data_IF_470375744884
#
_entry.id   IF_470375744884
#
_cell.length_a   1.000
_cell.length_b   1.000
_cell.length_c   1.000
_cell.angle_alpha   90.00
_cell.angle_beta   90.00
_cell.angle_gamma   90.00
#
_symmetry.space_group_name_H-M   'P 1'
#
loop_
_entity.id
_entity.type
_entity.pdbx_description
1 polymer ?
#
# COMPACT_ATOMS: atom_id res chain seq x y z
N UNK A 1 34.50 -14.11 17.62
CA UNK A 1 33.70 -15.53 17.52
C UNK A 1 32.29 -15.52 16.91
N UNK A 2 32.39 -15.62 15.54
CA UNK A 2 31.23 -15.36 14.61
C UNK A 2 30.08 -16.30 14.37
N UNK A 3 29.41 -16.60 14.90
CA UNK A 3 28.43 -17.92 14.93
C UNK A 3 27.77 -17.41 13.66
N UNK A 4 27.91 -18.27 12.84
CA UNK A 4 27.17 -18.64 12.04
C UNK A 4 26.09 -19.11 12.46
N UNK A 5 25.21 -18.98 13.09
CA UNK A 5 23.87 -19.68 13.89
C UNK A 5 23.70 -19.90 12.31
N UNK A 6 23.81 -21.10 11.55
CA UNK A 6 22.72 -21.67 10.35
C UNK A 6 21.47 -21.96 11.04
N UNK A 7 20.19 -20.63 10.53
CA UNK A 7 18.86 -20.23 10.96
C UNK A 7 18.89 -21.98 10.91
N UNK A 8 18.16 -22.61 12.44
CA UNK A 8 17.62 -23.65 12.26
C UNK A 8 16.30 -23.29 11.64
N UNK A 9 16.38 -24.83 10.88
CA UNK A 9 15.23 -25.01 10.21
C UNK A 9 14.01 -25.29 11.21
N UNK A 10 13.05 -24.68 11.10
CA UNK A 10 11.65 -23.98 11.34
C UNK A 10 10.92 -25.12 11.23
N UNK A 11 10.39 -26.25 11.79
CA UNK A 11 9.10 -26.82 11.04
C UNK A 11 7.82 -26.28 11.50
N UNK A 12 7.25 -25.92 11.24
CA UNK A 12 5.69 -25.70 12.09
C UNK A 12 4.43 -26.05 11.24
N UNK A 13 3.71 -26.98 11.99
CA UNK A 13 2.82 -27.55 11.68
C UNK A 13 1.91 -26.62 11.60
N UNK A 14 0.40 -26.93 10.84
CA UNK A 14 -0.69 -26.09 9.69
C UNK A 14 -1.78 -27.09 10.05
N UNK A 15 -2.90 -27.26 10.76
CA UNK A 15 -3.63 -28.06 10.79
C UNK A 15 -4.56 -27.51 9.94
N UNK A 16 -5.46 -28.21 8.85
CA UNK A 16 -6.44 -27.87 8.19
C UNK A 16 -7.72 -28.22 8.64
N UNK A 17 -8.83 -27.52 8.86
CA UNK A 17 -10.16 -27.62 9.22
C UNK A 17 -11.03 -27.05 8.18
N UNK A 18 -12.45 -28.37 8.24
CA UNK A 18 -13.70 -28.07 7.75
C UNK A 18 -14.22 -26.58 7.68
N UNK A 19 -14.63 -25.55 6.59
CA UNK A 19 -14.85 -24.28 6.88
C UNK A 19 -14.38 -23.37 7.77
N UNK A 20 -12.96 -23.77 7.65
CA UNK A 20 -12.14 -22.89 8.17
C UNK A 20 -11.44 -21.41 7.45
N UNK A 21 -12.17 -20.81 7.39
CA UNK A 21 -11.35 -19.39 6.64
C UNK A 21 -10.36 -18.51 7.45
N UNK A 22 -8.94 -18.69 7.67
CA UNK A 22 -8.40 -17.97 7.74
C UNK A 22 -7.36 -17.15 7.32
N UNK A 23 -8.65 -16.41 6.29
CA UNK A 23 -8.19 -15.01 5.65
C UNK A 23 -7.49 -13.86 6.12
N UNK A 24 -8.34 -13.98 7.41
CA UNK A 24 -7.72 -12.41 8.09
C UNK A 24 -7.32 -12.80 9.14
N UNK A 25 -6.68 -14.00 9.70
CA UNK A 25 -6.16 -14.65 10.81
C UNK A 25 -4.68 -14.43 10.38
N UNK A 26 -3.23 -13.46 11.12
CA UNK A 26 -2.08 -13.45 10.82
C UNK A 26 -1.58 -14.84 10.95
N UNK A 27 -1.08 -15.57 10.40
CA UNK A 27 -0.20 -16.61 10.59
C UNK A 27 1.27 -16.25 9.79
N UNK A 28 2.37 -15.99 10.62
CA UNK A 28 3.44 -15.51 10.06
C UNK A 28 4.69 -16.36 10.37
N UNK A 29 5.73 -16.27 9.77
CA UNK A 29 7.13 -17.34 9.52
C UNK A 29 8.19 -17.07 9.06
N UNK A 30 9.30 -17.43 9.69
CA UNK A 30 10.40 -16.64 9.42
C UNK A 30 10.77 -17.49 8.17
N UNK A 31 11.68 -16.88 7.16
CA UNK A 31 12.04 -17.27 5.61
C UNK A 31 13.23 -18.84 6.19
N UNK A 32 13.05 -19.70 5.30
CA UNK A 32 13.61 -20.47 5.24
C UNK A 32 12.80 -21.79 6.53
N UNK A 33 12.05 -21.37 7.11
CA UNK A 33 10.80 -22.51 7.67
C UNK A 33 9.95 -23.47 6.75
N UNK A 34 10.06 -24.36 7.18
CA UNK A 34 8.69 -25.92 6.44
C UNK A 34 7.72 -25.33 7.18
N UNK A 35 6.72 -25.57 6.28
CA UNK A 35 5.10 -25.24 6.51
C UNK A 35 4.97 -26.86 6.37
N UNK A 36 4.09 -28.11 7.60
CA UNK A 36 4.32 -29.31 7.55
C UNK A 36 2.22 -29.07 7.75
N UNK A 37 1.74 -28.83 6.13
CA UNK A 37 0.33 -28.91 6.34
C UNK A 37 -0.29 -30.13 6.47
N UNK A 38 -0.82 -30.62 7.98
CA UNK A 38 -1.93 -32.08 8.41
C UNK A 38 -3.25 -31.52 8.03
N UNK A 39 -4.14 -32.89 8.21
CA UNK A 39 -5.35 -32.72 8.07
C UNK A 39 -5.21 -32.58 9.47
N UNK A 40 -6.66 -31.66 9.81
CA UNK A 40 -7.47 -31.39 11.02
C UNK A 40 -8.40 -32.70 11.34
N UNK A 41 -8.84 -32.69 12.76
CA UNK A 41 -9.73 -34.06 13.24
C UNK A 41 -11.04 -34.07 11.96
N UNK A 42 -11.61 -32.46 11.47
CA UNK A 42 -12.68 -32.58 10.70
C UNK A 42 -12.49 -33.31 9.48
N UNK A 43 -11.60 -33.19 9.24
CA UNK A 43 -11.38 -33.67 7.47
C UNK A 43 -10.89 -35.09 7.77
N UNK A 44 -10.57 -36.08 8.68
CA UNK A 44 -10.57 -37.49 8.88
C UNK A 44 -11.50 -38.26 8.02
N UNK A 45 -10.84 -39.44 7.24
CA UNK A 45 -11.79 -40.10 6.73
C UNK A 45 -11.82 -39.20 5.08
N UNK A 46 -11.51 -38.03 4.85
CA UNK A 46 -11.87 -36.96 3.61
C UNK A 46 -10.41 -36.94 2.60
N UNK A 47 -10.64 -37.48 1.57
CA UNK A 47 -9.53 -37.25 0.26
C UNK A 47 -10.12 -35.61 0.02
N UNK A 48 -9.10 -34.81 0.18
CA UNK A 48 -8.22 -33.62 0.64
C UNK A 48 -7.16 -33.19 -0.58
N UNK A 49 -8.00 -32.15 -2.02
CA UNK A 49 -6.85 -31.35 -2.76
C UNK A 49 -6.35 -29.93 -1.69
N UNK A 50 -4.91 -29.88 -1.98
CA UNK A 50 -4.87 -28.33 -1.12
C UNK A 50 -4.31 -27.66 -2.42
N UNK A 51 -4.09 -26.78 -2.36
CA UNK A 51 -3.76 -25.66 -3.32
C UNK A 51 -2.85 -24.46 -2.74
N UNK A 52 -1.71 -24.02 -3.23
CA UNK A 52 -0.59 -22.69 -3.06
C UNK A 52 -0.13 -21.88 -4.13
N UNK A 53 0.05 -20.63 -3.76
CA UNK A 53 0.10 -19.91 -5.13
C UNK A 53 1.86 -19.48 -4.61
N UNK A 54 2.55 -20.25 -3.79
CA UNK A 54 3.69 -20.38 -3.59
C UNK A 54 4.36 -21.22 -4.58
N UNK A 55 5.58 -20.85 -5.66
CA UNK A 55 6.05 -20.91 -6.31
C UNK A 55 6.44 -22.58 -6.50
N UNK A 56 6.91 -23.16 -7.15
CA UNK A 56 7.74 -24.88 -6.81
C UNK A 56 9.08 -24.18 -6.63
N UNK A 57 9.71 -23.67 -7.62
CA UNK A 57 11.07 -22.90 -7.51
C UNK A 57 11.20 -22.03 -7.07
N UNK A 58 11.73 -21.31 -6.33
CA UNK A 58 11.29 -20.16 -5.86
C UNK A 58 12.13 -19.11 -6.89
N UNK A 59 12.62 -19.25 -7.80
CA UNK A 59 13.31 -18.41 -8.76
C UNK A 59 12.62 -18.08 -9.72
N UNK A 60 11.49 -19.11 -10.29
CA UNK A 60 10.66 -19.09 -11.47
C UNK A 60 9.91 -17.57 -10.87
N UNK A 61 9.54 -17.04 -9.91
CA UNK A 61 9.44 -15.74 -9.23
C UNK A 61 7.81 -15.83 -8.68
N UNK A 62 7.18 -14.86 -8.23
CA UNK A 62 5.84 -15.67 -7.80
C UNK A 62 4.76 -14.59 -8.39
N UNK A 63 3.77 -15.57 -8.57
CA UNK A 63 2.73 -15.29 -9.55
C UNK A 63 1.50 -15.33 -8.62
N UNK A 64 0.84 -14.41 -8.27
CA UNK A 64 -0.01 -14.30 -7.51
C UNK A 64 -1.45 -15.59 -7.56
N UNK A 65 -1.82 -15.37 -8.88
CA UNK A 65 -3.02 -16.01 -9.40
C UNK A 65 -2.59 -17.48 -9.89
N UNK A 66 -1.68 -17.81 -9.49
CA UNK A 66 -0.90 -19.38 -10.15
C UNK A 66 -1.12 -20.09 -8.71
N UNK A 67 -1.85 -21.27 -8.98
CA UNK A 67 -1.84 -22.21 -7.88
C UNK A 67 -1.02 -23.70 -8.50
N UNK A 68 -0.57 -24.63 -7.45
CA UNK A 68 0.14 -25.73 -7.68
C UNK A 68 -0.31 -26.44 -6.91
N UNK A 69 -1.00 -27.33 -6.29
CA UNK A 69 -1.80 -28.87 -5.89
C UNK A 69 -0.52 -29.54 -4.67
N UNK A 70 -0.60 -29.12 -3.83
CA UNK A 70 0.59 -29.85 -3.09
C UNK A 70 0.21 -31.61 -3.07
N UNK A 71 1.23 -32.34 -2.96
CA UNK A 71 1.51 -33.93 -2.70
C UNK A 71 1.23 -34.01 -1.68
N UNK A 72 0.52 -35.18 -1.42
CA UNK A 72 0.39 -35.69 0.42
C UNK A 72 1.54 -36.64 0.56
N UNK A 73 2.14 -36.66 1.40
CA UNK A 73 2.50 -37.89 2.11
C UNK A 73 2.28 -38.30 2.94
N UNK A 74 2.45 -39.97 3.33
CA UNK A 74 2.56 -40.08 4.42
C UNK A 74 3.84 -41.27 5.20
N UNK A 75 4.02 -40.89 6.56
CA UNK A 75 5.15 -41.23 7.02
C UNK A 75 4.83 -42.79 7.47
N UNK A 76 3.19 -43.31 7.96
CA UNK A 76 2.95 -44.62 8.18
C UNK A 76 2.83 -45.87 6.94
N UNK A 77 3.03 -46.68 7.44
CA UNK A 77 2.78 -47.91 6.60
C UNK A 77 1.32 -48.49 6.36
N UNK A 78 0.92 -47.99 7.35
CA UNK A 78 -0.54 -47.86 6.83
C UNK A 78 -1.67 -46.81 6.11
N UNK A 79 -2.23 -47.25 5.13
CA UNK A 79 -2.68 -46.58 4.57
C UNK A 79 -3.98 -45.91 4.66
N UNK A 80 -4.11 -46.35 6.03
CA UNK A 80 -6.07 -45.38 6.41
C UNK A 80 -5.22 -44.46 7.69
N UNK A 81 -3.94 -44.19 7.85
CA UNK A 81 -3.67 -43.52 8.97
C UNK A 81 -3.38 -42.02 8.40
N UNK A 82 -4.79 -41.63 9.01
CA UNK A 82 -4.92 -39.93 8.17
C UNK A 82 -3.88 -38.89 8.81
N UNK A 83 -3.48 -39.09 9.97
CA UNK A 83 -2.75 -38.34 11.50
C UNK A 83 -1.33 -38.36 10.76
N UNK A 84 -0.60 -39.27 10.00
CA UNK A 84 0.70 -39.56 9.39
C UNK A 84 0.40 -38.35 7.67
N UNK A 85 -0.63 -38.14 7.71
CA UNK A 85 -0.78 -37.37 5.96
C UNK A 85 -0.47 -35.95 6.25
N UNK A 86 0.63 -35.82 5.52
CA UNK A 86 0.78 -34.45 5.12
C UNK A 86 1.34 -33.80 4.02
N UNK A 87 1.66 -32.55 3.69
CA UNK A 87 2.57 -31.84 2.53
C UNK A 87 3.16 -30.97 3.41
N UNK A 88 4.20 -30.95 2.67
CA UNK A 88 5.53 -30.08 3.16
C UNK A 88 5.64 -28.81 2.12
N UNK A 89 5.89 -27.87 2.34
CA UNK A 89 6.37 -26.23 1.80
C UNK A 89 7.35 -25.48 1.95
N UNK A 90 8.83 -25.71 1.40
CA UNK A 90 9.45 -24.83 2.26
C UNK A 90 9.65 -23.54 1.50
N UNK A 91 9.94 -22.42 2.38
CA UNK A 91 9.24 -20.79 2.51
C UNK A 91 10.79 -20.26 2.10
N UNK A 92 11.06 -20.47 1.01
CA UNK A 92 12.03 -19.21 0.59
C UNK A 92 12.63 -17.44 0.43
N UNK A 93 11.39 -17.44 -0.01
CA UNK A 93 10.29 -16.55 -0.59
C UNK A 93 9.70 -15.56 0.38
N UNK A 94 9.99 -14.26 1.06
CA UNK A 94 9.56 -13.16 1.47
C UNK A 94 7.92 -13.15 0.83
N UNK A 95 7.11 -12.83 1.75
CA UNK A 95 5.69 -12.26 0.77
C UNK A 95 4.32 -13.22 1.86
N UNK A 96 3.42 -13.31 1.19
CA UNK A 96 1.80 -13.31 1.36
C UNK A 96 1.60 -14.56 0.30
N UNK A 97 1.75 -15.46 1.13
CA UNK A 97 0.96 -16.37 0.15
C UNK A 97 -0.30 -17.05 0.66
N UNK A 98 -0.90 -17.86 -0.07
CA UNK A 98 -2.58 -17.95 -0.71
C UNK A 98 -2.55 -18.94 -0.55
N UNK A 99 -3.63 -20.16 0.62
CA UNK A 99 -3.37 -21.56 0.26
C UNK A 99 -4.75 -21.58 0.41
N UNK A 100 -5.38 -22.94 0.07
CA UNK A 100 -6.70 -23.35 -0.44
C UNK A 100 -6.64 -24.70 -0.22
N UNK A 101 -7.97 -25.63 -0.15
CA UNK A 101 -8.24 -26.57 -0.29
C UNK A 101 -9.95 -27.00 -0.39
N UNK A 102 -9.90 -27.96 -0.95
CA UNK A 102 -11.38 -28.88 -1.47
C UNK A 102 -11.04 -30.34 -1.20
N UNK A 103 -12.23 -30.94 -1.18
CA UNK A 103 -12.45 -32.37 -1.18
C UNK A 103 -12.22 -32.72 -2.42
N UNK A 104 -11.98 -33.92 -2.93
CA UNK A 104 -11.90 -34.57 -3.87
C UNK A 104 -13.11 -34.60 -4.71
N UNK A 105 -12.82 -33.99 -5.89
CA UNK A 105 -14.51 -33.56 -7.03
C UNK A 105 -14.97 -32.52 -6.71
N UNK A 106 -14.60 -31.74 -5.20
CA UNK A 106 -15.04 -30.30 -4.76
C UNK A 106 -14.71 -29.34 -5.99
N UNK A 107 -15.80 -28.28 -5.98
CA UNK A 107 -15.50 -26.96 -6.50
C UNK A 107 -14.84 -26.08 -6.44
N UNK A 108 -13.66 -25.61 -7.28
CA UNK A 108 -12.04 -24.62 -6.53
C UNK A 108 -13.03 -23.09 -5.77
N UNK A 109 -13.99 -23.09 -6.86
CA UNK A 109 -14.77 -21.70 -6.45
C UNK A 109 -15.52 -21.56 -5.18
N UNK A 110 -15.94 -22.72 -4.55
CA UNK A 110 -16.35 -22.88 -2.68
C UNK A 110 -15.07 -23.41 -1.96
N UNK A 111 -14.32 -23.06 -1.51
CA UNK A 111 -13.50 -23.64 -1.02
C UNK A 111 -13.28 -24.23 0.30
N UNK A 112 -13.04 -25.55 0.91
CA UNK A 112 -13.34 -25.95 2.60
C UNK A 112 -12.93 -25.22 3.30
N UNK A 113 -11.87 -24.82 2.72
CA UNK A 113 -10.85 -23.52 3.76
C UNK A 113 -9.65 -22.93 3.32
N UNK A 114 -9.24 -21.71 3.71
CA UNK A 114 -8.15 -21.09 3.17
C UNK A 114 -7.63 -19.73 3.81
N UNK A 115 -6.19 -19.27 3.81
CA UNK A 115 -5.75 -18.56 4.46
C UNK A 115 -4.16 -18.26 3.70
N UNK A 116 -3.11 -17.53 4.87
CA UNK A 116 -2.42 -16.97 4.12
C UNK A 116 -1.24 -17.47 5.21
N UNK A 117 0.02 -17.44 4.69
CA UNK A 117 0.96 -17.37 5.20
C UNK A 117 1.89 -16.36 4.49
N UNK A 118 2.09 -15.52 5.80
CA UNK A 118 3.36 -14.50 5.79
C UNK A 118 4.48 -14.69 6.37
N UNK A 119 5.46 -14.91 5.10
CA UNK A 119 7.03 -14.65 5.38
C UNK A 119 7.74 -13.62 5.89
N UNK A 120 8.19 -13.62 6.57
CA UNK A 120 8.45 -12.45 7.13
C UNK A 120 10.06 -12.36 6.11
N UNK A 121 10.30 -10.87 5.50
CA UNK A 121 11.70 -10.60 5.38
C UNK A 121 12.82 -10.35 5.67
N UNK A 122 14.14 -11.11 5.26
CA UNK A 122 15.26 -10.64 5.82
C UNK A 122 16.13 -9.42 6.06
N UNK A 123 16.01 -8.88 6.48
CA UNK A 123 17.16 -7.00 5.96
C UNK A 123 18.44 -7.57 6.54
N UNK A 124 19.33 -6.72 5.93
CA UNK A 124 20.79 -7.42 5.85
C UNK A 124 21.08 -5.66 5.60
N UNK A 125 22.57 -5.71 6.36
CA UNK A 125 23.19 -4.44 6.59
C UNK A 125 24.74 -5.20 6.63
N UNK A 126 25.99 -3.80 6.61
CA UNK A 126 26.97 -4.07 6.68
C UNK A 126 27.57 -4.69 5.64
N UNK A 127 29.50 -4.77 5.71
CA UNK A 127 30.11 -5.62 4.54
C UNK A 127 29.09 -6.76 4.24
N UNK A 128 29.63 -7.55 5.98
CA UNK A 128 28.83 -9.00 5.68
C UNK A 128 27.60 -9.35 5.53
N UNK A 129 26.73 -8.49 5.08
CA UNK A 129 24.84 -8.69 5.27
C UNK A 129 24.59 -9.04 6.41
N UNK A 130 25.20 -8.71 7.97
CA UNK A 130 24.77 -8.94 8.94
C UNK A 130 23.01 -8.83 8.82
N UNK A 131 22.50 -10.00 9.63
CA UNK A 131 20.76 -9.45 9.59
C UNK A 131 20.42 -8.70 10.30
N UNK A 132 19.47 -7.76 10.81
CA UNK A 132 18.88 -7.20 11.00
C UNK A 132 17.70 -7.81 11.54
N UNK A 133 17.25 -7.93 12.94
CA UNK A 133 16.26 -8.59 13.42
C UNK A 133 15.35 -7.71 13.78
N UNK A 134 13.58 -7.79 12.98
CA UNK A 134 12.75 -7.10 12.54
C UNK A 134 12.28 -6.66 13.92
N UNK A 135 12.22 -7.28 15.44
CA UNK A 135 11.70 -6.71 16.44
C UNK A 135 12.86 -5.55 16.83
N UNK A 136 14.05 -5.22 15.83
CA UNK A 136 15.09 -4.52 16.55
C UNK A 136 15.04 -2.82 15.78
N UNK A 137 14.09 -3.02 14.64
CA UNK A 137 14.14 -1.49 14.14
C UNK A 137 13.95 -0.25 14.76
N UNK A 138 14.67 0.45 15.08
CA UNK A 138 14.81 1.78 15.14
C UNK A 138 15.35 2.84 13.88
N UNK A 139 13.39 2.97 13.82
CA UNK A 139 13.34 3.92 12.81
C UNK A 139 13.49 5.58 12.84
N UNK A 140 14.33 6.31 12.08
CA UNK A 140 13.83 8.16 12.45
C UNK A 140 13.30 8.37 11.28
N UNK A 141 12.49 9.37 11.06
CA UNK A 141 11.88 10.44 9.79
C UNK A 141 12.79 11.13 9.59
N UNK A 142 13.20 11.58 8.05
CA UNK A 142 13.35 12.70 7.39
C UNK A 142 12.12 13.24 6.71
N UNK A 143 12.14 14.38 6.50
CA UNK A 143 11.38 15.36 5.56
C UNK A 143 12.43 15.41 4.28
N UNK A 144 12.59 14.80 3.29
CA UNK A 144 13.28 14.54 1.78
C UNK A 144 13.62 16.30 1.69
N UNK A 145 12.45 16.96 1.28
CA UNK A 145 12.17 18.11 1.14
C UNK A 145 13.36 19.23 1.62
N UNK A 146 13.02 18.77 2.70
CA UNK A 146 14.32 19.29 4.16
C UNK A 146 15.78 19.11 3.81
N UNK A 147 16.25 18.28 3.45
CA UNK A 147 17.63 17.92 3.44
C UNK A 147 18.46 18.66 2.59
N UNK A 148 17.37 19.86 2.09
CA UNK A 148 18.53 20.34 0.78
C UNK A 148 19.42 19.57 -0.31
N UNK A 149 20.50 20.52 -1.06
CA UNK A 149 20.62 19.76 -2.58
C UNK A 149 21.54 18.45 -1.64
N UNK A 150 21.65 17.42 -2.55
CA UNK A 150 21.80 15.92 -2.47
C UNK A 150 23.43 15.95 -1.69
N UNK A 151 24.39 16.75 -1.91
CA UNK A 151 25.70 17.05 -1.28
C UNK A 151 25.87 16.70 0.02
N UNK A 152 24.67 17.52 1.04
CA UNK A 152 24.60 17.86 2.33
C UNK A 152 23.64 17.11 2.95
N UNK A 153 22.98 15.72 1.92
CA UNK A 153 22.06 14.68 2.28
C UNK A 153 23.41 13.84 3.14
N UNK A 154 24.46 13.38 3.49
CA UNK A 154 25.20 12.45 4.25
C UNK A 154 25.66 12.97 4.96
N UNK A 155 26.04 14.30 5.39
CA UNK A 155 26.63 15.38 6.69
C UNK A 155 25.35 14.68 7.48
N UNK A 156 23.86 15.45 7.06
CA UNK A 156 22.31 15.53 7.82
C UNK A 156 21.83 14.34 8.16
N UNK A 157 22.09 13.17 7.10
CA UNK A 157 22.04 11.55 7.80
C UNK A 157 22.50 11.63 8.76
N UNK A 158 23.77 11.61 8.83
CA UNK A 158 24.56 11.25 9.92
C UNK A 158 24.32 10.96 10.93
N UNK A 159 23.66 11.87 11.86
CA UNK A 159 22.98 12.04 12.92
C UNK A 159 22.14 10.64 13.23
N UNK A 160 21.99 10.64 12.31
CA UNK A 160 20.52 9.02 12.34
C UNK A 160 21.46 8.15 13.12
N UNK A 161 23.05 7.28 12.56
CA UNK A 161 23.47 6.90 12.68
C UNK A 161 24.32 7.21 14.31
N UNK A 162 25.27 8.44 14.13
CA UNK A 162 25.83 8.79 15.85
C UNK A 162 24.73 8.47 16.76
N UNK A 163 23.46 8.86 16.68
CA UNK A 163 22.15 8.64 17.71
C UNK A 163 22.11 7.13 17.88
N UNK A 164 22.26 6.01 17.10
CA UNK A 164 22.34 4.60 17.10
C UNK A 164 20.95 4.18 16.71
N UNK A 165 20.21 5.15 15.61
CA UNK A 165 19.09 4.42 14.49
C UNK A 165 19.51 3.91 13.60
N UNK A 166 18.94 2.43 13.27
CA UNK A 166 19.36 1.27 12.26
C UNK A 166 18.20 1.34 11.09
N UNK A 167 17.67 2.26 10.97
CA UNK A 167 16.61 2.74 10.12
C UNK A 167 16.82 4.11 9.91
N UNK A 168 16.33 4.46 8.44
CA UNK A 168 16.17 6.09 8.04
C UNK A 168 14.74 5.95 7.21
N UNK A 169 13.53 6.70 7.60
CA UNK A 169 12.73 6.46 6.91
C UNK A 169 12.77 8.07 6.06
N UNK A 170 12.96 8.05 5.11
CA UNK A 170 13.04 8.93 3.86
C UNK A 170 11.15 10.09 3.63
N UNK A 171 11.25 10.23 3.65
CA UNK A 171 9.38 11.11 2.99
C UNK A 171 9.54 10.74 1.25
N UNK A 172 8.54 10.63 0.01
CA UNK A 172 8.74 10.95 -0.92
C UNK A 172 9.97 11.72 -1.64
N UNK A 173 10.93 11.24 -2.60
CA UNK A 173 12.08 11.62 -3.01
C UNK A 173 11.63 12.36 -4.82
N UNK A 174 10.27 12.55 -4.93
CA UNK A 174 9.93 12.36 -6.02
C UNK A 174 9.27 13.95 -6.35
N UNK A 175 9.35 14.53 -7.45
CA UNK A 175 8.89 15.80 -7.94
C UNK A 175 7.34 16.47 -7.23
N UNK A 176 7.95 17.22 -6.59
CA UNK A 176 6.27 17.86 -5.48
C UNK A 176 5.58 18.78 -6.75
N UNK A 177 4.36 18.99 -6.01
CA UNK A 177 3.12 19.88 -6.98
C UNK A 177 3.28 21.46 -5.86
N UNK A 178 2.31 21.94 -6.96
CA UNK A 178 2.26 23.20 -6.35
C UNK A 178 2.48 23.69 -4.91
N UNK A 179 1.47 22.67 -4.38
CA UNK A 179 1.56 22.99 -2.82
C UNK A 179 2.65 22.93 -1.99
N UNK A 180 3.83 22.21 -2.62
CA UNK A 180 4.94 22.03 -1.89
C UNK A 180 5.07 20.90 -0.68
N UNK A 181 3.60 20.17 -0.63
CA UNK A 181 3.21 18.63 0.13
C UNK A 181 4.15 17.44 -0.32
N UNK A 182 4.92 16.81 0.45
CA UNK A 182 5.57 15.76 0.41
C UNK A 182 5.14 14.55 -0.36
N UNK A 183 4.00 14.41 -0.03
CA UNK A 183 2.52 13.70 -0.36
C UNK A 183 1.43 14.06 -1.62
N UNK A 184 1.72 15.62 -2.16
CA UNK A 184 1.69 15.62 -3.39
C UNK A 184 2.52 15.94 -4.60
N UNK A 185 2.93 14.51 -5.69
CA UNK A 185 3.25 14.36 -6.05
C UNK A 185 3.32 14.78 -7.92
N UNK A 186 3.71 15.65 -8.13
CA UNK A 186 3.80 16.22 -9.72
C UNK A 186 4.33 14.95 -10.51
N UNK A 187 5.47 14.59 -10.46
CA UNK A 187 6.21 13.31 -11.21
C UNK A 187 6.80 12.20 -10.46
N UNK A 188 6.03 11.16 -10.24
CA UNK A 188 6.66 10.20 -9.17
C UNK A 188 7.67 9.64 -10.32
N UNK A 189 8.24 9.87 -11.45
CA UNK A 189 9.47 9.35 -12.00
C UNK A 189 10.51 10.04 -12.08
N UNK A 190 10.43 11.64 -11.37
CA UNK A 190 11.60 12.76 -11.22
C UNK A 190 11.67 12.68 -10.05
N UNK A 191 12.96 13.13 -9.71
CA UNK A 191 13.29 13.55 -8.28
C UNK A 191 13.26 14.66 -7.87
N UNK A 192 13.13 15.07 -7.03
CA UNK A 192 12.62 16.49 -6.55
C UNK A 192 13.56 17.54 -7.11
N UNK A 193 13.62 18.26 -7.92
CA UNK A 193 15.06 19.43 -8.48
C UNK A 193 15.59 20.17 -6.72
N UNK A 194 14.71 20.38 -5.81
CA UNK A 194 15.63 20.88 -4.12
C UNK A 194 16.93 19.78 -4.38
N UNK A 195 16.95 18.86 -4.65
CA UNK A 195 18.38 18.01 -4.54
C UNK A 195 19.68 18.39 -5.05
N UNK A 196 19.07 19.05 -6.50
CA UNK A 196 20.20 19.36 -7.36
C UNK A 196 21.28 20.61 -7.28
N UNK A 197 22.21 20.53 -7.38
CA UNK A 197 23.56 21.13 -6.95
C UNK A 197 23.38 22.31 -7.98
N UNK A 198 23.83 23.53 -8.16
CA UNK A 198 24.50 24.88 -8.89
C UNK A 198 25.50 23.49 -10.23
N UNK A 199 24.71 23.50 -11.53
CA UNK A 199 25.76 22.83 -12.60
C UNK A 199 25.34 21.46 -12.69
N UNK A 200 24.80 20.92 -11.33
CA UNK A 200 24.95 19.05 -11.59
C UNK A 200 23.19 19.02 -10.87
N UNK A 201 22.68 18.41 -11.71
CA UNK A 201 21.08 17.22 -11.31
C UNK A 201 21.60 15.93 -10.54
N UNK A 202 21.05 15.53 -9.45
CA UNK A 202 20.89 14.54 -8.28
C UNK A 202 20.31 13.60 -9.84
N UNK A 203 20.93 12.59 -9.70
CA UNK A 203 20.34 11.14 -10.15
C UNK A 203 19.83 10.07 -9.05
N UNK A 204 19.05 9.05 -9.32
CA UNK A 204 18.77 7.86 -9.08
C UNK A 204 19.88 7.15 -8.44
N UNK A 205 20.66 6.94 -9.43
CA UNK A 205 22.27 6.22 -9.41
C UNK A 205 23.12 7.26 -7.67
N UNK A 206 22.98 8.34 -7.79
CA UNK A 206 23.24 8.80 -6.74
C UNK A 206 22.90 8.96 -5.43
N UNK A 207 21.38 8.36 -5.36
CA UNK A 207 20.49 8.22 -3.87
C UNK A 207 20.96 6.65 -3.61
N UNK A 208 21.14 6.08 -4.76
CA UNK A 208 21.31 4.33 -4.58
C UNK A 208 22.98 4.54 -4.46
N UNK A 209 24.12 5.31 -4.59
CA UNK A 209 25.20 5.44 -3.79
C UNK A 209 25.17 5.37 -2.79
N UNK A 210 24.46 5.80 -2.47
CA UNK A 210 24.23 7.10 -0.75
C UNK A 210 23.70 6.14 0.21
N UNK A 211 22.68 5.57 -0.13
CA UNK A 211 21.60 4.31 -0.25
C UNK A 211 22.64 3.31 0.52
N UNK A 212 23.72 2.57 -0.40
CA UNK A 212 24.29 1.48 -0.24
C UNK A 212 25.38 1.55 0.51
N UNK A 213 26.11 2.81 0.78
CA UNK A 213 26.97 3.36 1.57
C UNK A 213 26.44 3.05 3.41
N UNK A 214 25.36 4.35 3.42
CA UNK A 214 24.24 3.32 4.48
C UNK A 214 24.24 2.63 4.97
N UNK A 215 23.46 1.36 3.90
CA UNK A 215 23.66 0.16 4.33
C UNK A 215 24.98 -0.07 4.67
N UNK A 216 25.99 -0.29 3.98
CA UNK A 216 27.31 -1.27 4.08
C UNK A 216 27.92 -0.70 5.34
N UNK A 217 28.21 0.45 5.08
CA UNK A 217 29.21 1.77 6.18
C UNK A 217 28.92 1.93 7.47
N UNK A 218 27.56 2.32 7.35
CA UNK A 218 26.86 3.04 8.80
C UNK A 218 26.04 1.78 9.48
N UNK A 219 25.49 0.69 8.74
CA UNK A 219 24.80 -0.83 9.25
C UNK A 219 23.56 -0.56 9.20
N UNK A 220 22.73 1.08 8.78
CA UNK A 220 21.29 1.42 8.56
C UNK A 220 20.61 1.27 7.73
N UNK A 221 19.69 0.97 7.46
CA UNK A 221 18.94 0.92 6.19
C UNK A 221 18.13 2.01 5.93
N UNK A 222 17.46 1.86 4.61
CA UNK A 222 17.23 3.24 4.28
C UNK A 222 15.24 2.68 3.64
N UNK A 223 14.05 3.71 3.86
CA UNK A 223 13.17 3.27 3.33
C UNK A 223 12.75 3.83 3.07
N UNK A 224 11.54 4.72 1.68
CA UNK A 224 10.78 5.38 1.45
C UNK A 224 9.01 4.90 1.03
N UNK A 225 7.97 6.50 1.60
CA UNK A 225 6.90 6.17 1.01
C UNK A 225 6.48 5.91 -0.46
N UNK A 226 5.53 5.22 -0.60
CA UNK A 226 5.09 5.16 -2.11
C UNK A 226 3.71 5.53 -1.97
N UNK A 227 3.54 6.32 -2.63
CA UNK A 227 1.91 7.41 -2.71
C UNK A 227 1.06 6.54 -3.86
N UNK A 228 0.44 6.10 -3.65
CA UNK A 228 -0.85 4.84 -4.47
C UNK A 228 -1.88 5.61 -4.96
N UNK A 229 -2.36 6.74 -3.94
CA UNK A 229 -4.10 6.90 -3.68
C UNK A 229 -3.62 8.11 -4.64
N UNK A 230 -3.16 8.96 -5.26
CA UNK A 230 -3.32 10.48 -5.29
C UNK A 230 -2.07 10.65 -6.08
N UNK A 231 -2.27 12.10 -6.99
CA UNK A 231 -0.92 12.52 -7.57
C UNK A 231 -1.37 14.52 -7.58
N UNK A 232 -0.58 15.28 -7.66
CA UNK A 232 -0.77 16.54 -8.00
C UNK A 232 -1.77 16.32 -8.81
N UNK A 233 -2.65 17.42 -8.51
CA UNK A 233 -3.61 17.85 -9.58
C UNK A 233 -3.17 18.63 -10.96
N UNK A 234 -2.15 19.16 -11.30
CA UNK A 234 -1.29 19.92 -12.20
C UNK A 234 0.12 18.74 -12.33
N UNK A 235 -0.18 17.37 -12.08
CA UNK A 235 0.75 16.48 -13.28
C UNK A 235 0.42 16.53 -14.81
N UNK A 236 1.28 17.08 -15.81
CA UNK A 236 1.38 17.33 -16.50
C UNK A 236 0.32 15.63 -17.45
N UNK A 237 0.85 14.22 -17.27
CA UNK A 237 0.45 13.04 -17.93
C UNK A 237 -1.08 12.91 -17.55
N UNK A 238 -1.52 13.87 -16.63
CA UNK A 238 -3.11 14.15 -16.33
C UNK A 238 -4.25 14.76 -17.24
N UNK A 239 -3.57 15.88 -18.15
CA UNK A 239 -3.97 16.32 -19.34
C UNK A 239 -4.13 14.98 -20.57
N UNK A 240 -3.12 13.93 -20.62
CA UNK A 240 -2.56 12.83 -21.46
C UNK A 240 -3.62 11.46 -21.04
N UNK A 241 -4.03 11.24 -20.24
CA UNK A 241 -4.68 10.43 -19.06
C UNK A 241 -5.67 11.00 -18.51
N UNK A 242 -6.85 11.61 -18.74
CA UNK A 242 -7.73 12.20 -17.92
C UNK A 242 -8.69 11.04 -17.16
N UNK A 243 -8.59 9.78 -18.03
CA UNK A 243 -9.49 8.25 -17.48
C UNK A 243 -8.70 8.08 -15.99
N UNK A 244 -7.53 8.23 -15.79
CA UNK A 244 -7.24 8.07 -14.55
C UNK A 244 -7.35 8.84 -13.57
N UNK A 245 -8.23 9.47 -13.45
CA UNK A 245 -8.71 10.70 -12.42
C UNK A 245 -10.73 10.00 -12.66
N UNK A 246 -10.83 10.04 -11.64
CA UNK A 246 -12.47 9.99 -11.50
C UNK A 246 -12.97 11.08 -11.78
N UNK A 247 -13.93 10.96 -13.02
CA UNK A 247 -14.17 12.22 -14.12
C UNK A 247 -15.83 12.10 -14.53
N UNK A 248 -16.59 12.82 -14.86
CA UNK A 248 -18.01 13.21 -15.69
C UNK A 248 -18.25 11.68 -16.67
N UNK A 249 -17.33 11.35 -17.25
CA UNK A 249 -17.06 10.24 -17.60
C UNK A 249 -16.87 8.52 -17.53
N UNK A 250 -15.92 8.62 -16.51
CA UNK A 250 -16.19 7.11 -16.10
C UNK A 250 -16.96 6.82 -14.88
N UNK A 251 -17.08 8.28 -13.79
CA UNK A 251 -17.80 8.47 -12.46
C UNK A 251 -19.02 9.16 -12.89
N UNK A 252 -19.92 8.79 -13.55
CA UNK A 252 -21.44 9.55 -13.78
C UNK A 252 -22.34 10.20 -12.65
N UNK A 253 -21.89 9.13 -11.57
CA UNK A 253 -22.59 9.59 -10.67
C UNK A 253 -21.94 10.72 -9.45
N UNK A 254 -20.68 11.01 -9.60
CA UNK A 254 -20.51 12.56 -9.35
C UNK A 254 -20.74 13.35 -10.21
N UNK A 255 -22.12 13.60 -10.94
CA UNK A 255 -22.59 14.93 -11.61
C UNK A 255 -22.70 15.76 -10.60
N UNK A 256 -23.64 15.25 -9.80
CA UNK A 256 -24.47 16.27 -9.21
C UNK A 256 -23.36 16.64 -7.92
N UNK A 257 -22.63 16.08 -7.45
CA UNK A 257 -21.60 16.67 -6.62
C UNK A 257 -20.57 17.50 -7.59
N UNK A 258 -20.06 17.44 -8.97
CA UNK A 258 -19.32 18.70 -9.52
C UNK A 258 -20.58 19.74 -9.83
N UNK A 259 -21.46 19.73 -10.00
CA UNK A 259 -22.12 20.84 -10.27
C UNK A 259 -22.21 21.64 -8.79
N UNK A 260 -22.75 21.07 -7.84
CA UNK A 260 -22.26 21.78 -6.57
C UNK A 260 -21.33 22.55 -6.15
N UNK A 261 -19.89 21.60 -6.20
CA UNK A 261 -18.86 22.03 -6.23
C UNK A 261 -18.63 23.21 -7.16
N UNK A 262 -18.65 23.58 -8.51
CA UNK A 262 -18.46 24.31 -9.11
C UNK A 262 -19.64 25.31 -9.00
N UNK A 263 -20.63 25.16 -8.80
CA UNK A 263 -21.27 26.58 -8.06
C UNK A 263 -20.80 27.01 -6.99
N UNK A 264 -20.32 26.61 -5.99
CA UNK A 264 -19.77 27.41 -4.88
C UNK A 264 -18.58 27.43 -5.11
N UNK A 265 -17.65 26.87 -6.06
CA UNK A 265 -16.68 27.75 -6.49
C UNK A 265 -16.47 29.44 -7.12
N UNK A 266 -17.49 29.07 -8.50
CA UNK A 266 -18.58 30.35 -8.56
C UNK A 266 -19.09 30.93 -7.53
N UNK A 267 -19.74 31.19 -6.77
CA UNK A 267 -20.56 31.65 -5.65
C UNK A 267 -19.10 32.53 -5.04
N UNK A 268 -17.98 31.89 -4.73
CA UNK A 268 -17.20 32.38 -4.05
C UNK A 268 -16.23 33.26 -4.63
N UNK A 269 -16.24 33.56 -5.82
CA UNK A 269 -16.08 34.56 -6.74
C UNK A 269 -16.74 35.78 -6.82
N UNK A 270 -17.76 35.64 -6.75
CA UNK A 270 -18.66 36.51 -6.71
C UNK A 270 -18.99 36.93 -5.56
N UNK A 271 -18.64 36.71 -4.47
CA UNK A 271 -18.56 37.52 -2.81
C UNK A 271 -17.56 37.78 -3.38
N UNK A 272 -16.60 37.22 -3.36
CA UNK A 272 -14.92 38.28 -3.56
C UNK A 272 -14.74 39.70 -4.55
N UNK A 273 -15.70 39.51 -5.73
CA UNK A 273 -16.01 40.39 -5.91
C UNK A 273 -17.09 41.76 -5.89
N UNK A 274 -17.67 41.30 -4.75
CA UNK A 274 -18.49 42.08 -3.84
C UNK A 274 -19.87 42.42 -4.74
N UNK A 275 -20.52 41.08 -5.59
CA UNK A 275 -21.67 41.05 -5.70
C UNK A 275 -22.49 40.67 -5.47
N UNK A 276 -22.39 40.25 -3.84
CA UNK A 276 -23.93 39.99 -2.96
C UNK A 276 -23.57 40.65 -1.98
N UNK A 277 -22.78 41.89 -1.82
CA UNK A 277 -22.94 43.05 -0.59
C UNK A 277 -24.53 43.56 -0.17
N UNK A 278 -25.01 43.67 -1.47
CA UNK A 278 -26.28 44.09 -1.21
C UNK A 278 -27.50 43.12 -0.60
N UNK A 279 -26.66 41.86 -0.77
CA UNK A 279 -27.28 40.68 -0.36
C UNK A 279 -26.59 40.27 1.41
N UNK A 280 -26.19 41.15 1.83
CA UNK A 280 -25.76 41.04 3.16
C UNK A 280 -24.22 39.84 3.23
N UNK A 281 -23.56 39.72 2.22
CA UNK A 281 -22.71 38.94 1.64
C UNK A 281 -21.10 39.69 1.02
N UNK A 282 -20.79 41.02 1.99
CA UNK A 282 -19.65 41.44 1.78
C UNK A 282 -18.51 40.34 1.29
N UNK A 283 -17.45 40.61 0.74
CA UNK A 283 -16.59 40.45 0.04
C UNK A 283 -15.44 39.55 1.50
N UNK A 284 -15.73 40.21 2.50
CA UNK A 284 -14.71 40.32 3.37
C UNK A 284 -15.55 39.38 4.60
N UNK A 285 -15.91 38.31 4.68
CA UNK A 285 -16.57 37.36 5.52
C UNK A 285 -15.60 37.61 7.07
N UNK A 286 -16.71 38.38 8.46
CA UNK A 286 -15.88 38.06 9.33
C UNK A 286 -17.03 38.45 10.59
N UNK A 287 -18.11 37.86 10.34
CA UNK A 287 -19.28 38.01 11.31
C UNK A 287 -20.46 36.90 10.86
N UNK A 288 -21.14 36.79 12.13
CA UNK A 288 -22.18 35.59 11.77
C UNK A 288 -23.18 35.71 10.93
N UNK A 289 -23.54 37.45 10.85
CA UNK A 289 -25.04 37.14 10.12
C UNK A 289 -24.43 37.14 8.48
N UNK A 290 -23.06 37.23 7.74
CA UNK A 290 -22.30 37.11 6.97
C UNK A 290 -22.84 35.88 6.38
N UNK A 291 -22.18 35.11 7.10
CA UNK A 291 -22.62 33.65 7.08
C UNK A 291 -23.56 33.00 7.32
N UNK A 292 -25.12 33.35 7.66
CA UNK A 292 -26.24 33.37 7.84
C UNK A 292 -26.93 33.71 6.39
N UNK A 293 -26.21 34.60 6.08
CA UNK A 293 -26.86 35.37 4.85
C UNK A 293 -26.30 34.08 3.52
N UNK A 294 -25.21 33.95 3.67
CA UNK A 294 -24.12 32.39 2.74
C UNK A 294 -25.32 31.45 2.72
N UNK A 295 -25.80 31.03 4.16
CA UNK A 295 -26.21 29.74 4.63
C UNK A 295 -27.75 30.20 3.44
N UNK A 296 -28.06 30.73 4.01
CA UNK A 296 -29.74 31.00 3.41
C UNK A 296 -30.08 31.69 1.95
N UNK A 297 -28.57 32.14 1.10
CA UNK A 297 -28.94 32.43 -0.43
C UNK A 297 -28.16 30.70 -0.77
N UNK A 298 -27.65 30.34 -0.36
CA UNK A 298 -27.27 28.41 -0.87
C UNK A 298 -28.73 27.43 -0.60
N UNK A 299 -29.33 27.94 0.55
CA UNK A 299 -30.77 27.03 0.65
C UNK A 299 -31.72 27.58 -0.01
N UNK A 300 -31.60 28.85 -0.62
CA UNK A 300 -32.88 29.31 -0.88
C UNK A 300 -32.31 29.67 -2.98
N UNK A 301 -31.34 30.42 -3.28
CA UNK A 301 -31.43 31.00 -4.40
C UNK A 301 -30.81 29.70 -5.11
N UNK A 302 -29.51 28.87 -4.71
CA UNK A 302 -28.81 28.05 -5.33
C UNK A 302 -29.36 26.80 -5.29
N UNK A 303 -29.80 26.30 -4.34
CA UNK A 303 -30.47 25.24 -4.13
C UNK A 303 -31.69 25.00 -5.29
N UNK A 304 -32.55 26.44 -5.57
CA UNK A 304 -33.92 26.00 -6.63
C UNK A 304 -32.96 26.11 -8.09
N UNK A 305 -31.99 26.79 -8.33
CA UNK A 305 -31.22 26.93 -9.54
C UNK A 305 -30.53 25.82 -9.91
N UNK A 306 -29.69 24.92 -9.16
CA UNK A 306 -29.32 23.70 -9.02
C UNK A 306 -29.89 22.58 -9.40
N UNK A 307 -31.38 22.21 -8.99
CA UNK A 307 -32.10 21.14 -9.07
C UNK A 307 -31.30 20.07 -9.16
N UNK A 308 -30.72 19.77 -8.15
CA UNK A 308 -30.00 18.25 -8.04
C UNK A 308 -30.78 18.10 -7.83
N UNK A 309 -31.98 17.15 -6.67
CA UNK A 309 -32.96 16.42 -7.08
C UNK A 309 -33.18 16.18 -8.25
N UNK A 310 -33.33 16.45 -9.33
CA UNK A 310 -33.95 15.78 -10.51
C UNK A 310 -32.96 14.72 -10.97
N UNK A 311 -31.34 14.75 -10.14
CA UNK A 311 -30.65 13.85 -10.57
C UNK A 311 -31.07 12.40 -10.26
N UNK A 312 -32.03 12.11 -9.07
CA UNK A 312 -32.73 11.31 -8.19
C UNK A 312 -34.14 10.94 -8.12
N UNK A 313 -34.65 11.81 -9.30
CA UNK A 313 -35.92 11.34 -9.47
C UNK A 313 -36.67 10.86 -11.03
N UNK A 314 -37.78 10.69 -10.69
CA UNK A 314 -38.07 10.42 -12.15
C UNK A 314 -39.02 11.54 -12.77
N UNK A 315 -38.57 11.89 -13.98
CA UNK A 315 -39.97 13.07 -14.43
C UNK A 315 -41.25 12.39 -14.54
N UNK A 316 -42.50 13.22 -14.30
CA UNK A 316 -43.57 12.50 -14.42
C UNK A 316 -44.10 13.03 -15.86
N UNK A 317 -44.06 14.21 -15.95
CA UNK A 317 -44.31 15.18 -17.20
C UNK A 317 -43.03 15.57 -18.55
N UNK A 318 -42.96 14.28 -19.10
CA UNK A 318 -42.92 14.16 -20.67
C UNK A 318 -44.26 13.88 -21.49
N UNK A 319 -45.44 14.99 -22.05
CA UNK A 319 -46.25 14.80 -22.90
C UNK A 319 -45.66 15.89 -23.91
#
# INVERSE_FOLDING_TARGET
>A
MTGHHPLSIQVRVHHLNENENLEHTLFSIKKGSVIQFKLGSTLFGQSVKLFINYPENPTDGFKRLVYRELKWRSDSLNKGDDTALHCDVTFELAGSFHYFFIPEGGDILKPSGSGYILVDPVLTYGPENDVLPLDSILCITYLAKCLGSFEKWEERLRTAKEVGYNMIHITPIQQLGGSDSSYSLRNQLKLNPVFDSPGKKCTINDISTLVEKIRKEWKVITVTDVVLNHTANESEWLLEHPESTYNLVNSPHLRPAYLLDRTLWYFSLDIAAGKWANSGIPAAVNNEDHLNAIRETLKGYYKHQLKLHEFFCCILTTF
#
